data_IF_022669255470
#
_entry.id   IF_022669255470
#
_cell.length_a   1.000
_cell.length_b   1.000
_cell.length_c   1.000
_cell.angle_alpha   90.00
_cell.angle_beta   90.00
_cell.angle_gamma   90.00
#
_symmetry.space_group_name_H-M   'P 1'
#
loop_
_entity.id
_entity.type
_entity.pdbx_description
1 polymer ?
#
# COMPACT_ATOMS: atom_id res chain seq x y z
N UNK A 1 -48.47 -3.63 16.42
CA UNK A 1 -48.13 -5.36 16.89
C UNK A 1 -48.51 -6.06 16.03
N UNK A 2 -47.50 -7.03 15.77
CA UNK A 2 -47.73 -8.09 14.56
C UNK A 2 -47.62 -7.40 12.80
N UNK A 3 -46.59 -7.82 12.32
CA UNK A 3 -46.29 -9.11 12.10
C UNK A 3 -44.32 -9.01 11.78
N UNK A 4 -43.84 -10.33 11.57
CA UNK A 4 -41.92 -10.08 11.08
C UNK A 4 -41.21 -10.07 12.34
N UNK A 5 -41.55 -10.75 13.21
CA UNK A 5 -40.26 -11.90 13.68
C UNK A 5 -39.68 -12.76 12.65
N UNK A 6 -39.42 -12.82 11.87
CA UNK A 6 -38.41 -13.18 10.34
C UNK A 6 -37.55 -13.26 10.08
N UNK A 7 -37.04 -12.47 10.64
CA UNK A 7 -35.30 -12.08 10.03
C UNK A 7 -34.35 -12.33 10.89
N UNK A 8 -35.22 -14.09 11.79
CA UNK A 8 -33.89 -14.15 12.52
C UNK A 8 -33.80 -16.45 12.56
N UNK A 9 -34.17 -16.73 10.92
CA UNK A 9 -33.85 -18.08 10.45
C UNK A 9 -33.30 -17.98 9.03
N UNK A 10 -32.57 -16.91 8.81
CA UNK A 10 -31.75 -17.63 7.74
C UNK A 10 -29.63 -17.56 8.05
N UNK A 11 -29.98 -18.13 9.22
CA UNK A 11 -28.24 -18.52 9.57
C UNK A 11 -27.84 -19.51 9.13
N UNK A 12 -28.81 -20.56 8.43
CA UNK A 12 -28.35 -22.26 8.71
C UNK A 12 -27.49 -22.94 7.44
N UNK A 13 -27.75 -22.46 6.31
CA UNK A 13 -27.54 -23.22 4.88
C UNK A 13 -26.37 -21.88 4.21
N UNK A 14 -25.41 -22.27 4.02
CA UNK A 14 -23.95 -21.48 3.00
C UNK A 14 -22.88 -20.99 3.94
N UNK A 15 -22.29 -21.41 4.80
CA UNK A 15 -20.79 -21.60 4.83
C UNK A 15 -20.65 -22.67 4.72
N UNK A 16 -20.91 -23.84 3.71
CA UNK A 16 -19.73 -24.65 3.45
C UNK A 16 -19.26 -24.67 2.17
N UNK A 17 -18.29 -23.75 1.85
CA UNK A 17 -17.37 -23.33 0.80
C UNK A 17 -16.35 -23.02 1.48
N UNK A 18 -15.97 -22.98 2.63
CA UNK A 18 -14.72 -22.94 3.39
C UNK A 18 -13.77 -23.92 3.71
N UNK A 19 -13.47 -25.09 2.37
CA UNK A 19 -12.64 -25.83 2.64
C UNK A 19 -12.58 -26.77 0.11
N UNK A 20 -11.68 -26.89 0.09
CA UNK A 20 -11.32 -26.98 -1.35
C UNK A 20 -11.86 -26.21 -2.35
N UNK A 21 -10.73 -25.00 -2.49
CA UNK A 21 -10.28 -24.40 -3.55
C UNK A 21 -8.90 -25.21 -4.14
N UNK A 22 -8.94 -26.21 -4.49
CA UNK A 22 -8.52 -27.00 -5.75
C UNK A 22 -7.06 -27.31 -5.64
N UNK A 23 -6.71 -28.28 -4.87
CA UNK A 23 -5.55 -29.10 -5.10
C UNK A 23 -5.71 -29.91 -6.71
N UNK A 24 -5.09 -29.31 -7.56
CA UNK A 24 -4.77 -30.17 -8.52
C UNK A 24 -5.05 -29.36 -10.17
N UNK A 25 -4.36 -29.04 -10.89
CA UNK A 25 -4.63 -28.60 -12.10
C UNK A 25 -3.97 -27.89 -12.56
N UNK A 26 -2.86 -27.51 -13.61
CA UNK A 26 -2.14 -26.29 -13.85
C UNK A 26 -3.12 -24.93 -14.24
N UNK A 27 -3.76 -24.23 -13.47
CA UNK A 27 -4.16 -23.17 -14.26
C UNK A 27 -3.77 -21.62 -13.46
N UNK A 28 -2.55 -21.03 -13.84
CA UNK A 28 -2.54 -20.16 -13.61
C UNK A 28 -3.07 -18.64 -12.93
N UNK A 29 -3.69 -18.93 -12.39
CA UNK A 29 -4.37 -17.84 -11.87
C UNK A 29 -3.22 -17.00 -10.79
N UNK A 30 -2.98 -16.02 -10.60
CA UNK A 30 -2.04 -15.30 -9.60
C UNK A 30 -2.93 -14.83 -7.92
N UNK A 31 -2.27 -15.20 -7.14
CA UNK A 31 -2.98 -15.40 -5.88
C UNK A 31 -3.46 -13.60 -5.59
N UNK A 32 -4.02 -13.54 -4.65
CA UNK A 32 -4.41 -12.18 -4.59
C UNK A 32 -3.98 -11.07 -4.25
N UNK A 33 -2.82 -11.13 -3.21
CA UNK A 33 -1.48 -10.20 -2.79
C UNK A 33 -0.47 -10.08 -4.28
N UNK A 34 -0.45 -11.12 -5.44
CA UNK A 34 -0.12 -10.64 -6.67
C UNK A 34 -0.85 -9.76 -7.57
N UNK A 35 -2.39 -10.25 -7.50
CA UNK A 35 -3.21 -9.51 -7.99
C UNK A 35 -3.00 -7.31 -7.50
N UNK A 36 -3.05 -7.87 -6.31
CA UNK A 36 -3.07 -6.28 -5.33
C UNK A 36 -1.90 -5.45 -6.05
N UNK A 37 -0.65 -6.39 -5.97
CA UNK A 37 0.59 -6.01 -6.29
C UNK A 37 1.02 -4.97 -7.96
N UNK A 38 0.27 -6.34 -8.59
CA UNK A 38 0.27 -5.67 -10.04
C UNK A 38 -0.66 -5.15 -10.48
N UNK A 39 -1.98 -4.41 -9.57
CA UNK A 39 -3.04 -3.72 -10.03
C UNK A 39 -2.20 -1.98 -9.05
N UNK A 40 -1.15 -2.15 -8.10
CA UNK A 40 -0.70 -1.13 -7.78
C UNK A 40 0.55 -0.42 -8.32
N UNK A 41 1.14 -1.72 -9.13
CA UNK A 41 2.04 -0.75 -9.88
C UNK A 41 1.34 -0.38 -11.63
N UNK A 42 0.46 -1.12 -11.30
CA UNK A 42 -0.29 -0.62 -13.30
C UNK A 42 -0.49 0.72 -13.05
N UNK A 43 -1.56 0.49 -11.50
CA UNK A 43 -2.14 1.73 -11.24
C UNK A 43 -1.55 3.22 -11.25
N UNK A 44 0.26 3.12 -11.10
CA UNK A 44 0.98 4.32 -10.83
C UNK A 44 1.73 4.62 -12.19
N UNK A 45 2.12 3.49 -12.79
CA UNK A 45 2.38 4.08 -14.27
C UNK A 45 1.40 4.65 -14.98
N UNK A 46 0.12 4.27 -14.77
CA UNK A 46 -1.09 4.38 -15.54
C UNK A 46 -1.23 6.28 -15.31
N UNK A 47 -1.14 6.55 -13.75
CA UNK A 47 -0.99 7.88 -13.33
C UNK A 47 0.35 8.96 -14.00
N UNK A 48 1.40 8.10 -13.75
CA UNK A 48 2.65 9.03 -14.18
C UNK A 48 2.55 9.41 -16.06
N UNK A 49 1.70 8.46 -16.26
CA UNK A 49 1.49 8.26 -17.96
C UNK A 49 2.02 7.30 -18.95
N UNK A 50 2.46 7.16 -20.24
CA UNK A 50 2.39 6.31 -21.54
C UNK A 50 3.63 5.75 -21.30
N UNK A 51 4.65 6.99 -20.85
CA UNK A 51 6.46 6.67 -21.06
C UNK A 51 6.49 6.18 -19.44
N UNK A 52 5.85 5.86 -18.39
CA UNK A 52 6.35 4.84 -16.80
C UNK A 52 6.33 3.83 -17.07
N UNK A 53 8.01 3.28 -16.92
CA UNK A 53 7.92 1.33 -17.27
C UNK A 53 8.19 0.94 -16.04
N UNK A 54 7.88 1.78 -14.73
CA UNK A 54 8.01 1.39 -13.57
C UNK A 54 7.53 -0.06 -13.16
N UNK A 55 9.04 -1.05 -13.24
CA UNK A 55 8.44 -2.18 -12.55
C UNK A 55 8.28 -2.38 -11.08
N UNK A 56 7.55 -3.61 -10.34
CA UNK A 56 7.82 -4.05 -8.97
C UNK A 56 9.39 -4.43 -8.47
N UNK A 57 9.90 -3.09 -7.98
CA UNK A 57 11.39 -3.07 -7.75
C UNK A 57 12.17 -4.20 -6.88
N UNK A 58 12.65 -5.16 -6.85
CA UNK A 58 13.06 -6.25 -5.91
C UNK A 58 13.66 -5.45 -4.81
N UNK A 59 14.16 -4.77 -4.79
CA UNK A 59 14.91 -4.63 -3.53
C UNK A 59 14.08 -3.99 -2.92
N UNK A 60 13.23 -2.80 -3.20
CA UNK A 60 11.98 -2.12 -2.52
C UNK A 60 11.20 -2.89 -2.06
N UNK A 61 10.72 -4.03 -2.65
CA UNK A 61 9.65 -4.89 -2.32
C UNK A 61 9.91 -5.68 -1.23
N UNK A 62 11.63 -6.14 -1.44
CA UNK A 62 11.53 -6.86 -0.32
C UNK A 62 11.88 -5.91 1.19
N UNK A 63 11.97 -4.36 0.92
CA UNK A 63 11.72 -3.72 2.35
C UNK A 63 10.53 -3.91 2.65
N UNK A 64 9.56 -3.63 1.95
CA UNK A 64 8.24 -3.23 1.91
C UNK A 64 7.66 -4.94 2.62
N UNK A 65 7.79 -6.07 2.20
CA UNK A 65 7.86 -7.45 2.72
C UNK A 65 8.23 -7.03 4.27
N UNK A 66 9.46 -6.68 4.16
CA UNK A 66 9.75 -6.55 5.84
C UNK A 66 9.49 -6.28 6.36
N UNK A 67 8.95 -4.89 6.52
CA UNK A 67 7.71 -3.67 7.20
C UNK A 67 6.44 -4.90 7.25
N UNK A 68 6.19 -5.59 6.21
CA UNK A 68 4.90 -6.21 6.45
C UNK A 68 5.03 -7.55 7.76
N UNK A 69 6.83 -8.00 7.98
CA UNK A 69 6.78 -8.91 9.04
C UNK A 69 6.29 -7.98 10.27
N UNK A 70 6.64 -6.94 10.58
CA UNK A 70 6.11 -6.60 11.78
C UNK A 70 4.42 -5.95 11.78
N UNK A 71 3.84 -6.48 10.84
CA UNK A 71 2.20 -6.61 11.46
C UNK A 71 1.68 -7.72 12.16
N UNK A 72 1.13 -7.58 13.42
CA UNK A 72 0.40 -8.30 14.50
C UNK A 72 -0.22 -9.14 14.10
N UNK A 73 -1.09 -10.11 14.83
CA UNK A 73 -2.07 -11.00 13.98
C UNK A 73 -3.49 -10.30 14.12
N UNK A 74 -3.49 -9.10 14.91
CA UNK A 74 -5.09 -8.01 14.98
C UNK A 74 -4.20 -7.36 13.72
N UNK A 75 -3.60 -7.58 12.94
CA UNK A 75 -3.34 -6.30 11.61
C UNK A 75 -3.13 -4.95 12.25
N UNK A 76 -2.10 -5.08 13.38
CA UNK A 76 -1.61 -3.71 13.74
C UNK A 76 -0.16 -3.56 13.54
N UNK A 77 0.41 -2.38 13.28
CA UNK A 77 1.98 -1.88 13.34
C UNK A 77 2.36 -1.19 14.07
N UNK A 78 3.47 -1.20 15.06
CA UNK A 78 3.98 -0.21 15.00
C UNK A 78 4.42 1.09 14.56
N UNK A 79 4.02 2.47 14.63
CA UNK A 79 4.14 3.53 13.53
C UNK A 79 5.66 3.70 13.09
N UNK A 80 6.70 3.18 13.74
CA UNK A 80 8.14 3.39 13.37
C UNK A 80 8.42 2.12 12.31
N UNK A 81 7.69 1.01 13.04
CA UNK A 81 7.99 0.10 12.01
C UNK A 81 7.01 0.14 10.38
N UNK A 82 6.12 0.65 10.82
CA UNK A 82 5.16 1.08 9.37
C UNK A 82 4.98 2.16 8.61
N UNK A 83 6.62 3.09 8.71
CA UNK A 83 6.51 4.29 8.30
C UNK A 83 8.61 4.48 8.46
N UNK A 84 8.90 4.44 7.18
CA UNK A 84 10.13 4.47 7.07
C UNK A 84 10.52 5.69 5.86
N UNK A 85 12.23 6.30 5.95
CA UNK A 85 12.23 7.32 5.63
C UNK A 85 13.81 7.75 5.50
N UNK A 86 14.29 7.52 3.88
CA UNK A 86 15.63 8.26 4.11
C UNK A 86 15.82 8.86 3.28
N UNK A 87 16.68 9.63 3.28
CA UNK A 87 17.21 11.04 2.21
C UNK A 87 18.93 11.34 2.17
N UNK A 88 18.68 11.01 0.80
CA UNK A 88 20.43 11.07 0.24
C UNK A 88 20.67 12.12 -0.43
N UNK A 89 21.52 13.06 -0.47
CA UNK A 89 21.99 14.42 -1.71
C UNK A 89 21.96 13.71 -3.23
N UNK A 90 21.97 13.93 -4.06
CA UNK A 90 22.18 14.18 -5.17
C UNK A 90 23.39 15.21 -5.63
N UNK A 91 24.02 14.71 -6.96
CA UNK A 91 25.05 15.65 -7.30
C UNK A 91 24.45 17.05 -7.63
N UNK A 92 23.23 17.03 -8.02
CA UNK A 92 22.42 18.37 -8.04
C UNK A 92 22.30 19.11 -6.66
N UNK A 93 22.51 20.36 -6.57
CA UNK A 93 22.73 21.03 -6.02
C UNK A 93 20.58 20.74 -5.33
N UNK A 94 20.78 21.40 -4.08
CA UNK A 94 19.39 21.21 -3.64
C UNK A 94 18.51 20.01 -3.63
N UNK A 95 18.84 18.90 -4.70
CA UNK A 95 17.80 17.87 -4.99
C UNK A 95 18.32 16.62 -4.15
N UNK A 96 17.44 15.52 -4.00
CA UNK A 96 17.74 14.80 -3.17
C UNK A 96 16.55 13.77 -3.49
N UNK A 97 17.10 12.11 -3.48
CA UNK A 97 16.65 11.24 -3.32
C UNK A 97 16.21 10.85 -2.15
N UNK A 98 14.73 10.76 -1.81
CA UNK A 98 14.36 10.16 -0.74
C UNK A 98 13.60 8.70 -1.07
N UNK A 99 13.48 8.00 -0.17
CA UNK A 99 12.93 6.39 0.09
C UNK A 99 12.00 6.50 1.06
N UNK A 100 10.80 6.39 0.44
CA UNK A 100 9.42 6.54 1.82
C UNK A 100 9.03 5.13 1.55
N UNK A 101 8.95 4.00 2.53
CA UNK A 101 7.85 3.09 3.14
C UNK A 101 6.80 3.42 4.06
N UNK A 102 5.88 2.64 3.46
CA UNK A 102 4.61 2.86 4.24
C UNK A 102 3.59 1.65 4.52
N UNK A 103 3.44 0.67 5.53
CA UNK A 103 2.90 0.19 5.70
C UNK A 103 1.40 0.35 6.55
N UNK A 104 1.09 1.39 6.82
CA UNK A 104 -0.02 1.76 8.02
C UNK A 104 -1.07 2.47 7.34
N UNK A 105 -2.27 2.24 8.05
CA UNK A 105 -3.65 2.45 7.29
C UNK A 105 -3.54 3.99 6.84
N UNK A 106 -3.37 4.65 7.83
CA UNK A 106 -3.93 6.33 8.13
C UNK A 106 -2.17 7.14 8.69
N UNK A 107 -1.31 7.48 7.77
CA UNK A 107 -0.10 8.20 8.08
C UNK A 107 -0.55 9.70 9.31
N UNK A 108 -1.35 10.47 8.59
CA UNK A 108 -1.87 11.47 9.42
C UNK A 108 -2.34 11.41 10.48
N UNK A 109 -2.94 10.13 10.59
CA UNK A 109 -3.35 9.88 12.18
C UNK A 109 -2.28 9.64 13.20
N UNK A 110 -1.08 9.26 12.73
CA UNK A 110 -0.25 8.79 13.68
C UNK A 110 0.41 9.78 15.03
N UNK A 111 0.26 9.64 15.89
CA UNK A 111 0.23 10.85 16.80
C UNK A 111 1.58 10.47 17.44
N UNK A 112 2.64 9.47 17.50
CA UNK A 112 3.76 9.13 18.28
C UNK A 112 4.48 8.02 17.56
N UNK A 113 5.65 8.10 17.13
CA UNK A 113 6.43 6.88 16.50
C UNK A 113 6.12 5.34 17.45
N UNK A 114 5.90 5.17 19.02
CA UNK A 114 5.66 4.13 19.22
C UNK A 114 3.97 3.57 19.47
N UNK A 115 3.45 4.62 18.83
CA UNK A 115 1.66 4.40 18.70
C UNK A 115 1.80 2.81 18.04
N UNK A 116 0.75 1.99 18.53
CA UNK A 116 -0.35 0.96 17.72
C UNK A 116 -1.25 1.09 17.03
N UNK A 117 -0.74 1.03 15.57
CA UNK A 117 -1.57 1.78 14.96
C UNK A 117 -1.93 0.46 13.77
N UNK A 118 -3.40 0.57 12.80
CA UNK A 118 -3.81 -0.18 11.59
C UNK A 118 -2.61 -0.43 10.65
N UNK A 119 -2.89 -1.66 10.30
CA UNK A 119 -2.04 -1.76 9.13
C UNK A 119 -2.46 -1.48 7.63
N UNK A 120 -2.12 -1.58 6.81
CA UNK A 120 -2.71 -0.83 5.53
C UNK A 120 -3.39 -2.30 5.26
N UNK A 121 -4.79 -2.79 5.60
CA UNK A 121 -5.54 -3.93 5.22
C UNK A 121 -5.87 -3.72 3.90
N UNK A 122 -5.79 -4.55 2.77
CA UNK A 122 -6.47 -4.86 1.44
C UNK A 122 -7.55 -5.76 0.96
N UNK A 123 -8.33 -5.16 1.28
CA UNK A 123 -10.09 -6.23 0.37
C UNK A 123 -10.35 -6.68 -0.89
N UNK A 124 -10.91 -7.11 -1.40
CA UNK A 124 -11.36 -7.16 -2.73
C UNK A 124 -12.22 -5.60 -3.31
N UNK A 125 -12.50 -5.19 -2.40
CA UNK A 125 -13.33 -3.48 -3.04
C UNK A 125 -12.12 -2.75 -2.89
N UNK A 126 -10.66 -3.00 -2.08
CA UNK A 126 -9.99 -2.21 -2.54
C UNK A 126 -9.24 -2.71 -3.75
N UNK A 127 -8.69 -3.70 -4.29
CA UNK A 127 -8.64 -4.36 -5.65
C UNK A 127 -9.29 -3.46 -6.62
N UNK A 128 -10.81 -3.80 -6.17
CA UNK A 128 -11.49 -3.49 -7.49
C UNK A 128 -10.96 -2.02 -7.66
N UNK A 129 -11.36 -0.86 -6.61
CA UNK A 129 -11.02 0.71 -6.80
C UNK A 129 -9.33 0.66 -7.44
N UNK A 130 -8.36 -0.13 -6.64
CA UNK A 130 -7.07 0.29 -7.53
C UNK A 130 -6.84 -0.25 -9.25
N UNK A 131 -7.93 -1.18 -9.78
CA UNK A 131 -8.07 -0.77 -10.71
C UNK A 131 -8.91 0.01 -11.91
N UNK A 132 -9.59 0.74 -11.34
CA UNK A 132 -10.55 1.95 -11.38
C UNK A 132 -9.06 3.12 -11.81
N UNK A 133 -8.78 3.87 -12.86
CA UNK A 133 -7.98 4.85 -12.81
C UNK A 133 -8.51 6.17 -12.78
N UNK A 134 -10.31 5.81 -12.34
CA UNK A 134 -11.19 7.36 -12.09
C UNK A 134 -10.69 6.98 -10.21
N UNK A 135 -10.91 6.07 -10.00
CA UNK A 135 -11.47 5.70 -8.38
C UNK A 135 -9.99 5.50 -7.52
N UNK A 136 -8.85 5.12 -7.70
CA UNK A 136 -7.94 4.81 -7.10
C UNK A 136 -7.01 5.60 -6.56
N UNK A 137 -7.21 6.78 -6.85
CA UNK A 137 -6.74 7.74 -6.13
C UNK A 137 -5.25 7.88 -5.92
N UNK A 138 -4.48 7.45 -7.19
CA UNK A 138 -2.94 7.28 -7.32
C UNK A 138 -2.66 8.70 -7.34
N UNK A 139 -3.59 9.31 -8.09
CA UNK A 139 -2.65 11.04 -8.70
C UNK A 139 -2.66 11.63 -7.65
N UNK A 140 -3.85 11.66 -6.44
CA UNK A 140 -3.58 12.20 -5.45
C UNK A 140 -1.95 11.55 -4.71
N UNK A 141 -1.97 10.66 -4.30
CA UNK A 141 -0.69 9.89 -3.52
C UNK A 141 0.31 10.45 -4.38
N UNK A 142 0.65 10.52 -5.57
CA UNK A 142 1.69 10.41 -6.64
C UNK A 142 2.17 12.33 -6.40
N UNK A 143 1.15 13.16 -6.31
CA UNK A 143 1.18 14.64 -6.08
C UNK A 143 1.50 15.15 -4.55
N UNK A 144 1.13 14.13 -3.63
CA UNK A 144 1.99 14.44 -2.44
C UNK A 144 3.10 14.21 -2.06
N UNK A 145 4.13 13.63 -2.84
CA UNK A 145 6.12 13.74 -3.55
C UNK A 145 6.35 14.58 -3.23
N UNK A 146 5.62 15.20 -4.47
CA UNK A 146 6.67 16.42 -5.14
C UNK A 146 7.31 16.40 -5.63
N UNK A 147 7.50 15.67 -6.14
CA UNK A 147 8.59 14.94 -7.12
C UNK A 147 8.84 14.15 -8.15
N UNK A 148 9.90 13.50 -8.91
CA UNK A 148 9.90 12.60 -9.56
C UNK A 148 10.04 11.41 -8.89
N UNK A 149 9.09 10.18 -9.09
CA UNK A 149 8.91 9.12 -9.16
C UNK A 149 10.26 7.97 -9.63
N UNK A 150 11.01 7.57 -8.85
CA UNK A 150 12.38 6.96 -9.62
C UNK A 150 12.04 5.12 -9.65
N UNK A 151 11.92 5.19 -8.24
CA UNK A 151 11.10 3.29 -8.19
C UNK A 151 10.50 3.14 -7.08
N UNK A 152 9.43 2.26 -7.44
CA UNK A 152 8.51 1.64 -6.32
C UNK A 152 8.80 0.06 -6.50
N UNK A 153 8.67 0.00 -5.04
CA UNK A 153 8.38 -1.86 -4.43
C UNK A 153 7.04 -1.63 -4.27
N UNK A 154 5.65 -2.45 -4.24
CA UNK A 154 4.90 -3.14 -3.33
C UNK A 154 4.73 -5.11 -3.08
N UNK A 155 4.53 -4.78 -1.63
CA UNK A 155 4.31 -6.32 -1.47
C UNK A 155 2.94 -6.26 -0.62
N UNK A 156 2.90 -7.31 -0.55
CA UNK A 156 1.52 -8.38 0.15
C UNK A 156 1.57 -9.08 0.87
N UNK A 157 0.99 -9.02 2.34
CA UNK A 157 1.13 -10.42 2.84
C UNK A 157 -0.56 -11.05 3.62
N UNK A 158 -0.57 -12.05 3.49
CA UNK A 158 -2.17 -12.94 4.45
C UNK A 158 -1.06 -12.82 5.59
N UNK A 159 -2.21 -13.23 6.61
CA UNK A 159 -2.01 -13.11 7.88
C UNK A 159 -2.96 -14.56 8.02
N UNK A 160 -2.88 -15.40 9.62
CA UNK A 160 -4.05 -16.72 9.61
C UNK A 160 -4.90 -15.98 10.01
N UNK A 161 -5.62 -15.35 9.99
CA UNK A 161 -6.69 -14.33 10.11
C UNK A 161 -7.37 -13.76 8.82
N UNK A 162 -6.76 -14.57 7.72
CA UNK A 162 -7.17 -14.33 6.59
C UNK A 162 -7.10 -13.13 5.17
N UNK A 163 -6.99 -11.93 7.16
CA UNK A 163 -6.90 -10.58 6.02
C UNK A 163 -5.23 -10.53 5.21
N UNK A 164 -5.43 -9.82 4.27
CA UNK A 164 -4.49 -9.62 3.19
C UNK A 164 -4.03 -8.00 3.67
N UNK A 165 -2.93 -7.59 3.94
CA UNK A 165 -1.90 -6.31 4.42
C UNK A 165 -1.06 -6.08 2.94
N UNK A 166 -1.08 -4.49 2.55
CA UNK A 166 0.08 -4.06 2.07
C UNK A 166 1.05 -3.37 2.23
N UNK A 167 2.36 -3.24 1.69
CA UNK A 167 3.49 -1.83 1.79
C UNK A 167 3.54 -1.47 0.63
N UNK A 168 4.12 -0.05 0.42
CA UNK A 168 4.73 0.40 -0.28
C UNK A 168 5.83 0.86 0.45
N UNK A 169 7.00 0.94 -0.86
CA UNK A 169 7.97 1.67 -1.00
C UNK A 169 8.91 2.73 -1.93
N UNK A 170 8.46 4.07 -1.62
CA UNK A 170 8.70 4.74 -2.72
C UNK A 170 10.35 5.64 -3.12
N UNK A 171 10.88 5.42 -4.04
CA UNK A 171 12.27 6.46 -4.28
C UNK A 171 11.74 7.36 -5.23
N UNK A 172 11.94 8.72 -4.88
CA UNK A 172 11.52 9.75 -5.61
C UNK A 172 12.54 10.78 -5.09
N UNK A 173 12.68 11.80 -6.47
CA UNK A 173 13.77 12.73 -6.13
C UNK A 173 12.95 14.38 -6.07
N UNK A 174 13.14 15.01 -5.18
CA UNK A 174 12.58 16.26 -4.58
C UNK A 174 13.42 17.18 -5.13
N UNK A 175 13.35 18.30 -5.51
CA UNK A 175 14.35 19.62 -5.18
C UNK A 175 13.15 20.45 -4.23
N UNK A 176 14.23 20.94 -3.10
CA UNK A 176 14.33 22.14 -2.72
C UNK A 176 14.53 23.86 -3.10
N UNK A 177 13.88 24.28 -3.26
CA UNK A 177 13.47 25.35 -3.51
C UNK A 177 14.97 25.99 -2.84
N UNK A 178 15.95 27.00 -3.15
CA UNK A 178 16.79 27.87 -2.28
C UNK A 178 15.76 28.66 -1.46
N UNK A 179 15.87 28.50 -0.02
CA UNK A 179 15.02 29.59 0.92
C UNK A 179 15.23 30.60 0.49
N UNK A 180 14.39 31.81 -0.28
CA UNK A 180 15.07 33.42 -0.30
C UNK A 180 15.90 33.76 0.80
N UNK A 181 16.83 33.99 1.13
CA UNK A 181 17.58 34.66 1.60
C UNK A 181 16.87 35.72 2.70
N UNK A 182 16.21 35.35 3.60
CA UNK A 182 14.91 36.59 3.91
C UNK A 182 16.61 37.74 4.49
N UNK A 183 15.78 38.63 3.63
CA UNK A 183 16.44 40.51 3.70
C UNK A 183 17.10 40.66 5.04
N UNK A 184 18.13 40.86 5.43
CA UNK A 184 19.08 40.87 7.01
C UNK A 184 17.99 42.34 7.13
N UNK A 185 17.11 42.05 8.30
CA UNK A 185 16.90 43.53 9.47
C UNK A 185 18.13 43.99 9.54
#
# INVERSE_FOLDING_TARGET
MKMLKKMAALLLAGVMAMALLTACGEDSTPSFGKQVEDAAIKAVNTALGENSTLTNDSTLRAQAAQMLEKVNADGKIVAKEGITGTRKPTDKKNVYEITLGIAVKNIGEVKKADDLVDAMEVTAADLAKLQDPKANGIDDVLKGYNGEIKAIGVATKTLSNGKTYMAMVVTYTVEYGTVPTQPAQ
#
